data_IF_086205959886
#
_entry.id   IF_086205959886
#
_cell.length_a   1.000
_cell.length_b   1.000
_cell.length_c   1.000
_cell.angle_alpha   90.00
_cell.angle_beta   90.00
_cell.angle_gamma   90.00
#
_symmetry.space_group_name_H-M   'P 1'
#
loop_
_entity.id
_entity.type
_entity.pdbx_description
1 polymer ?
#
# COMPACT_ATOMS: atom_id res chain seq x y z
N UNK A 1 25.60 55.85 -39.85
CA UNK A 1 26.17 55.94 -40.88
C UNK A 1 25.20 54.84 -41.38
N UNK A 2 23.88 55.64 -42.02
CA UNK A 2 23.64 55.38 -43.59
C UNK A 2 23.51 54.27 -44.09
N UNK A 3 21.51 54.24 -43.88
CA UNK A 3 20.90 54.57 -44.66
C UNK A 3 20.72 54.16 -46.12
N UNK A 4 19.59 53.59 -46.64
CA UNK A 4 18.39 53.04 -46.75
C UNK A 4 18.03 52.26 -48.03
N UNK A 5 16.12 52.10 -47.51
CA UNK A 5 15.47 52.24 -48.45
C UNK A 5 15.32 52.27 -50.41
N UNK A 6 14.17 51.02 -50.37
CA UNK A 6 13.24 51.74 -51.42
C UNK A 6 12.99 50.05 -51.98
N UNK A 7 11.34 50.12 -51.98
CA UNK A 7 10.09 50.33 -52.30
C UNK A 7 10.22 49.68 -53.77
N UNK A 8 9.06 49.06 -54.41
CA UNK A 8 7.78 49.12 -54.96
C UNK A 8 7.63 48.74 -56.35
N UNK A 9 6.61 48.42 -56.46
CA UNK A 9 5.49 48.45 -57.64
C UNK A 9 5.47 47.11 -58.76
N UNK A 10 4.26 46.45 -58.43
CA UNK A 10 3.00 46.17 -59.21
C UNK A 10 3.02 46.08 -60.84
N UNK A 11 2.64 45.18 -61.28
CA UNK A 11 1.68 45.71 -62.16
C UNK A 11 1.05 44.41 -63.01
N UNK A 12 -0.36 44.57 -63.28
CA UNK A 12 -0.92 43.06 -63.59
C UNK A 12 -1.15 42.82 -64.72
N UNK A 13 -1.96 41.87 -64.98
CA UNK A 13 -2.46 41.40 -66.14
C UNK A 13 -3.04 40.27 -66.49
N UNK A 14 -4.23 40.44 -67.19
CA UNK A 14 -5.36 39.48 -66.94
C UNK A 14 -5.25 38.48 -68.12
N UNK A 15 -5.92 37.07 -68.10
CA UNK A 15 -6.97 36.17 -68.74
C UNK A 15 -6.38 35.33 -69.05
N UNK A 16 -6.90 34.26 -69.32
CA UNK A 16 -8.15 33.76 -69.52
C UNK A 16 -8.48 31.93 -68.53
N UNK A 17 -9.41 32.13 -68.95
CA UNK A 17 -10.45 30.20 -68.44
C UNK A 17 -10.18 29.46 -69.61
N UNK A 18 -9.71 28.29 -68.78
CA UNK A 18 -9.56 26.84 -69.16
C UNK A 18 -10.24 26.27 -68.03
N UNK A 19 -11.76 25.92 -68.14
CA UNK A 19 -11.97 24.53 -67.30
C UNK A 19 -11.62 23.16 -67.75
N UNK A 20 -10.90 22.37 -66.63
CA UNK A 20 -10.42 21.61 -66.58
C UNK A 20 -11.12 20.50 -65.92
N UNK A 21 -12.17 19.62 -65.73
CA UNK A 21 -12.46 19.15 -64.34
C UNK A 21 -11.57 17.88 -64.23
N UNK A 22 -11.07 18.08 -62.87
CA UNK A 22 -9.93 17.08 -62.28
C UNK A 22 -11.42 16.60 -60.94
N UNK A 23 -11.63 15.28 -61.13
CA UNK A 23 -12.08 14.34 -60.14
C UNK A 23 -12.01 14.47 -58.96
N UNK A 24 -11.14 15.15 -57.93
CA UNK A 24 -10.92 14.68 -56.67
C UNK A 24 -11.46 13.79 -56.00
N UNK A 25 -10.61 12.34 -56.03
CA UNK A 25 -11.48 11.43 -55.10
C UNK A 25 -11.10 11.79 -53.52
N UNK A 26 -12.19 12.06 -53.17
CA UNK A 26 -11.98 12.31 -51.41
C UNK A 26 -12.38 11.20 -50.67
N UNK A 27 -10.99 10.66 -50.90
CA UNK A 27 -10.69 9.50 -49.75
C UNK A 27 -11.10 9.61 -48.71
N UNK A 28 -12.10 9.42 -47.88
CA UNK A 28 -12.49 9.41 -46.59
C UNK A 28 -11.90 8.43 -45.67
N UNK A 29 -10.76 8.91 -45.23
CA UNK A 29 -9.82 7.91 -44.43
C UNK A 29 -10.83 7.82 -42.94
N UNK A 30 -11.31 6.47 -42.79
CA UNK A 30 -12.10 6.27 -41.91
C UNK A 30 -11.32 5.44 -40.99
N UNK A 31 -10.71 6.43 -40.23
CA UNK A 31 -9.93 5.97 -38.82
C UNK A 31 -10.78 5.42 -38.00
N UNK A 32 -10.74 4.12 -37.95
CA UNK A 32 -11.84 3.17 -37.14
C UNK A 32 -10.44 2.76 -35.98
N UNK A 33 -11.19 4.26 -35.15
CA UNK A 33 -10.47 3.77 -33.55
C UNK A 33 -11.00 2.12 -33.09
N UNK A 34 -10.00 1.24 -33.23
CA UNK A 34 -10.22 -0.10 -32.77
C UNK A 34 -9.92 0.56 -31.28
N UNK A 35 -11.09 0.61 -30.46
CA UNK A 35 -10.47 0.91 -28.78
C UNK A 35 -11.28 -0.57 -28.44
N UNK A 36 -10.15 -1.75 -28.13
CA UNK A 36 -10.40 -2.83 -27.70
C UNK A 36 -10.66 -2.89 -26.47
N UNK A 37 -12.11 -3.06 -26.66
CA UNK A 37 -13.11 -3.14 -25.84
C UNK A 37 -12.43 -3.97 -24.33
N UNK A 38 -12.38 -4.09 -23.55
CA UNK A 38 -11.35 -5.02 -22.69
C UNK A 38 -12.54 -5.72 -22.23
N UNK A 39 -13.00 -7.34 -22.68
CA UNK A 39 -13.64 -8.11 -22.45
C UNK A 39 -13.12 -8.13 -21.23
N UNK A 40 -14.93 -8.22 -20.14
CA UNK A 40 -15.04 -8.08 -19.00
C UNK A 40 -14.58 -9.58 -18.41
N UNK A 41 -13.64 -9.65 -17.51
CA UNK A 41 -13.36 -10.99 -17.09
C UNK A 41 -14.85 -11.56 -16.41
N UNK A 42 -15.32 -12.86 -16.89
CA UNK A 42 -16.67 -13.39 -16.24
C UNK A 42 -16.09 -13.70 -15.07
N UNK A 43 -16.77 -13.35 -13.94
CA UNK A 43 -16.81 -14.05 -12.49
C UNK A 43 -16.81 -15.82 -12.24
N UNK A 44 -16.45 -16.24 -11.36
CA UNK A 44 -16.42 -17.28 -11.04
C UNK A 44 -17.42 -17.80 -9.98
N UNK A 45 -17.78 -18.77 -9.37
CA UNK A 45 -18.55 -18.86 -8.20
C UNK A 45 -17.78 -18.65 -7.18
N UNK A 46 -18.78 -18.04 -6.02
CA UNK A 46 -17.83 -17.27 -5.08
C UNK A 46 -17.58 -19.14 -4.12
N UNK A 47 -16.25 -19.42 -3.83
CA UNK A 47 -16.04 -20.28 -3.07
C UNK A 47 -17.01 -20.75 -2.01
N UNK A 48 -16.74 -21.81 -1.45
CA UNK A 48 -17.52 -22.42 -0.73
C UNK A 48 -16.72 -22.12 0.64
N UNK A 49 -17.76 -22.00 1.82
CA UNK A 49 -17.45 -21.47 2.67
C UNK A 49 -16.94 -20.24 3.10
N UNK A 50 -16.52 -19.06 1.86
CA UNK A 50 -16.35 -17.83 1.54
C UNK A 50 -17.97 -17.39 1.77
N UNK A 51 -18.09 -15.71 2.16
CA UNK A 51 -18.98 -14.86 2.36
C UNK A 51 -19.31 -13.62 1.48
N UNK A 52 -20.02 -12.85 0.87
CA UNK A 52 -19.65 -12.26 -0.12
C UNK A 52 -21.04 -11.45 -0.12
N UNK A 53 -20.78 -9.93 -0.38
CA UNK A 53 -21.80 -9.17 -0.42
C UNK A 53 -21.14 -8.13 -1.27
N UNK A 54 -21.94 -8.00 -2.38
CA UNK A 54 -21.63 -6.70 -3.31
C UNK A 54 -19.98 -7.12 -4.21
N UNK A 55 -19.83 -7.94 -4.16
CA UNK A 55 -18.41 -8.68 -4.27
C UNK A 55 -18.71 -9.80 -5.54
N UNK A 56 -17.81 -9.80 -6.73
CA UNK A 56 -17.33 -10.34 -7.79
C UNK A 56 -16.22 -11.45 -7.36
N UNK A 57 -15.91 -12.73 -7.47
CA UNK A 57 -14.79 -13.28 -7.52
C UNK A 57 -14.46 -13.48 -8.66
N UNK A 58 -13.30 -13.52 -9.31
CA UNK A 58 -12.80 -13.58 -10.21
C UNK A 58 -11.71 -14.45 -10.56
N UNK A 59 -10.69 -14.69 -9.76
CA UNK A 59 -9.36 -15.95 -9.70
C UNK A 59 -8.86 -15.74 -8.19
N UNK A 60 -7.68 -17.09 -8.29
CA UNK A 60 -7.20 -16.92 -6.94
C UNK A 60 -5.68 -17.67 -7.07
N UNK A 61 -4.80 -17.20 -6.80
CA UNK A 61 -3.42 -18.06 -7.00
C UNK A 61 -2.77 -18.37 -5.38
N UNK A 62 -2.29 -19.67 -4.98
CA UNK A 62 -1.84 -20.30 -3.83
C UNK A 62 -0.33 -19.88 -4.01
N UNK A 63 0.11 -19.09 -4.93
CA UNK A 63 1.81 -18.72 -5.04
C UNK A 63 3.08 -19.73 -4.83
N UNK A 64 2.26 -21.10 -5.41
CA UNK A 64 2.84 -22.33 -5.74
C UNK A 64 3.62 -22.59 -3.93
N UNK A 65 2.17 -21.93 -3.41
CA UNK A 65 2.47 -23.06 -1.77
C UNK A 65 3.62 -21.14 -0.55
N UNK A 66 3.59 -20.51 -1.38
CA UNK A 66 3.96 -19.22 -0.94
C UNK A 66 3.35 -18.14 0.04
N UNK A 67 3.22 -18.06 0.94
CA UNK A 67 2.39 -17.09 1.64
C UNK A 67 2.47 -15.86 1.78
N UNK A 68 1.62 -15.28 1.23
CA UNK A 68 2.18 -14.05 0.49
C UNK A 68 1.68 -13.21 1.51
N UNK A 69 2.39 -11.36 1.59
CA UNK A 69 2.23 -10.52 2.78
C UNK A 69 2.05 -9.19 1.88
N UNK A 70 2.53 -8.22 2.10
CA UNK A 70 2.52 -7.02 1.14
C UNK A 70 2.54 -7.68 -0.28
N UNK A 71 1.71 -6.43 -1.06
CA UNK A 71 1.44 -6.64 -2.11
C UNK A 71 1.81 -5.53 -3.33
N UNK A 72 2.70 -5.01 -4.51
CA UNK A 72 2.46 -4.45 -5.14
C UNK A 72 2.06 -4.38 -6.88
N UNK A 73 1.80 -3.47 -7.48
CA UNK A 73 1.63 -3.79 -9.22
C UNK A 73 2.26 -2.38 -9.92
N UNK A 74 3.02 -3.77 -11.45
CA UNK A 74 3.13 -2.22 -12.04
C UNK A 74 2.68 -3.25 -13.58
N UNK A 75 2.65 -2.34 -14.49
CA UNK A 75 2.09 -2.70 -15.64
C UNK A 75 3.48 -2.14 -16.76
N UNK A 76 3.88 -3.30 -17.94
CA UNK A 76 4.81 -2.90 -18.74
C UNK A 76 3.60 -3.44 -20.21
N UNK A 77 4.88 -2.69 -21.14
CA UNK A 77 4.13 -3.18 -22.41
C UNK A 77 3.02 -4.12 -22.54
N UNK A 78 1.59 -3.31 -21.56
CA UNK A 78 0.46 -3.90 -21.84
C UNK A 78 0.31 -5.17 -20.50
N UNK A 79 0.99 -6.07 -20.26
CA UNK A 79 1.55 -7.16 -19.61
C UNK A 79 1.20 -6.71 -18.08
N UNK A 80 0.53 -7.40 -16.90
CA UNK A 80 0.66 -6.45 -15.48
C UNK A 80 1.43 -7.92 -14.25
N UNK A 81 1.97 -6.83 -13.72
CA UNK A 81 2.97 -8.07 -12.67
C UNK A 81 2.66 -7.66 -11.41
N UNK A 82 2.39 -8.93 -10.54
CA UNK A 82 2.34 -8.28 -9.47
C UNK A 82 3.76 -8.81 -8.69
N UNK A 83 3.97 -8.49 -7.13
CA UNK A 83 4.96 -8.62 -6.47
C UNK A 83 4.57 -8.77 -5.42
N UNK A 84 4.69 -10.00 -4.44
CA UNK A 84 4.08 -10.40 -3.49
C UNK A 84 5.05 -10.77 -2.60
N UNK A 85 5.58 -10.32 -1.59
CA UNK A 85 6.14 -10.22 -0.34
C UNK A 85 5.49 -11.55 0.37
N UNK A 86 6.60 -12.68 0.88
CA UNK A 86 6.27 -13.43 1.98
C UNK A 86 6.17 -13.31 3.27
N UNK A 87 5.52 -13.63 4.03
CA UNK A 87 5.72 -13.58 5.31
C UNK A 87 6.26 -14.26 6.10
N UNK A 88 6.17 -15.83 5.62
CA UNK A 88 7.30 -16.83 6.59
C UNK A 88 8.33 -17.60 5.44
N UNK A 89 8.10 -17.46 4.00
CA UNK A 89 9.07 -18.35 3.51
C UNK A 89 10.33 -17.18 2.92
N UNK A 90 10.34 -16.38 3.33
CA UNK A 90 11.47 -15.25 3.09
C UNK A 90 11.75 -15.23 1.58
N UNK A 91 11.39 -14.43 1.00
CA UNK A 91 11.40 -14.03 -0.19
C UNK A 91 10.33 -13.29 -0.55
N UNK A 92 9.81 -12.86 -2.04
CA UNK A 92 9.14 -12.54 -2.61
C UNK A 92 8.65 -13.34 -4.38
N UNK A 93 7.54 -13.51 -4.18
CA UNK A 93 6.65 -13.74 -5.38
C UNK A 93 6.68 -12.97 -6.85
N UNK A 94 6.93 -13.12 -7.95
CA UNK A 94 6.56 -12.25 -9.45
C UNK A 94 5.11 -12.87 -9.99
N UNK A 95 4.34 -12.53 -10.42
CA UNK A 95 3.03 -12.97 -10.76
C UNK A 95 2.56 -12.58 -11.83
N UNK A 96 2.19 -13.01 -13.47
CA UNK A 96 1.45 -12.26 -14.19
C UNK A 96 0.40 -12.79 -13.78
N UNK A 97 -0.60 -11.19 -13.61
CA UNK A 97 -1.97 -10.81 -13.47
C UNK A 97 -2.70 -9.96 -14.51
N UNK A 98 -1.67 -10.26 -15.68
CA UNK A 98 -2.69 -9.72 -17.18
C UNK A 98 -4.15 -10.26 -17.63
N UNK A 99 -4.36 -11.78 -17.17
CA UNK A 99 -5.12 -11.95 -16.92
C UNK A 99 -5.74 -12.80 -15.91
N UNK A 100 -6.15 -11.74 -15.20
CA UNK A 100 -7.09 -11.97 -13.74
C UNK A 100 -7.70 -12.92 -12.79
N UNK A 101 -8.54 -13.59 -14.21
CA UNK A 101 -8.96 -15.20 -13.81
C UNK A 101 -7.91 -16.21 -13.52
N UNK A 102 -6.60 -16.09 -14.07
CA UNK A 102 -5.91 -17.12 -14.52
C UNK A 102 -4.43 -16.97 -13.98
N UNK A 103 -4.11 -16.19 -13.08
CA UNK A 103 -2.81 -15.51 -12.75
C UNK A 103 -2.04 -16.64 -12.69
N UNK A 104 -0.73 -16.23 -13.00
CA UNK A 104 0.58 -16.79 -12.81
C UNK A 104 1.44 -16.92 -12.40
N UNK A 105 2.43 -17.86 -11.87
CA UNK A 105 3.72 -17.48 -10.50
C UNK A 105 4.24 -17.49 -11.99
N UNK A 106 5.46 -16.45 -12.10
CA UNK A 106 6.60 -16.46 -13.07
C UNK A 106 7.78 -16.55 -12.41
N UNK A 107 8.05 -15.94 -11.18
CA UNK A 107 9.30 -16.28 -10.30
C UNK A 107 8.96 -15.77 -8.98
N UNK A 108 9.98 -17.07 -8.24
CA UNK A 108 10.77 -16.51 -6.68
C UNK A 108 11.84 -16.07 -6.51
N UNK A 109 11.87 -15.30 -5.59
CA UNK A 109 12.95 -14.74 -5.49
C UNK A 109 13.36 -15.07 -3.61
N UNK A 110 14.09 -15.81 -4.13
CA UNK A 110 14.75 -16.40 -2.24
C UNK A 110 15.51 -15.32 -1.66
N UNK A 111 14.58 -15.09 -0.40
CA UNK A 111 16.02 -14.13 0.68
C UNK A 111 16.43 -14.58 1.71
N UNK A 112 17.78 -14.00 2.39
CA UNK A 112 18.23 -14.40 3.37
C UNK A 112 17.93 -15.49 4.36
N UNK A 113 18.68 -16.78 4.75
CA UNK A 113 17.90 -17.34 5.88
C UNK A 113 17.46 -16.07 7.26
N UNK A 114 16.91 -16.66 7.95
CA UNK A 114 16.60 -15.48 9.10
C UNK A 114 16.24 -14.42 8.91
N UNK A 115 15.31 -13.99 8.10
CA UNK A 115 15.24 -12.61 7.30
C UNK A 115 13.88 -12.34 6.83
N UNK A 116 13.03 -11.51 7.43
CA UNK A 116 12.03 -11.15 6.63
C UNK A 116 11.91 -10.72 5.38
N UNK A 117 11.11 -10.83 4.84
CA UNK A 117 11.10 -9.81 3.27
C UNK A 117 9.58 -9.98 2.94
N UNK A 118 8.78 -9.64 3.87
CA UNK A 118 7.23 -9.70 3.56
C UNK A 118 7.13 -8.14 2.83
N UNK A 119 8.01 -7.25 3.11
CA UNK A 119 7.28 -5.69 2.77
C UNK A 119 7.98 -5.10 1.65
N UNK A 120 7.05 -4.61 0.54
CA UNK A 120 8.03 -4.20 -0.72
C UNK A 120 6.77 -2.96 -1.36
N UNK A 121 7.74 -2.10 -1.98
CA UNK A 121 7.54 -0.79 -2.87
C UNK A 121 7.60 -0.80 -4.31
N UNK A 122 6.94 -0.08 -4.64
CA UNK A 122 7.41 0.05 -6.68
C UNK A 122 7.36 1.30 -6.90
N UNK A 123 7.82 1.75 -7.21
CA UNK A 123 8.26 3.33 -7.90
C UNK A 123 9.20 3.21 -9.11
N UNK A 124 9.58 4.35 -9.89
CA UNK A 124 10.56 4.61 -10.85
C UNK A 124 11.40 3.05 -11.05
N UNK A 125 10.98 2.64 -11.35
CA UNK A 125 11.22 1.07 -12.17
C UNK A 125 12.28 0.49 -10.93
N UNK A 126 12.61 0.91 -9.83
CA UNK A 126 12.64 0.36 -9.16
C UNK A 126 11.54 -0.49 -7.68
N UNK A 127 12.25 -1.83 -7.29
CA UNK A 127 11.47 -2.05 -6.08
C UNK A 127 12.24 -2.24 -4.90
N UNK A 128 11.58 -1.84 -3.53
CA UNK A 128 12.67 -1.70 -1.98
C UNK A 128 11.86 -3.07 -1.36
N UNK A 129 12.39 -4.04 -0.99
CA UNK A 129 12.18 -4.86 -0.10
C UNK A 129 12.54 -4.60 1.28
N UNK A 130 11.94 -4.84 2.15
CA UNK A 130 12.48 -4.86 3.64
C UNK A 130 13.24 -5.96 3.64
N UNK A 131 14.30 -5.58 4.62
CA UNK A 131 15.23 -6.50 5.29
C UNK A 131 14.96 -6.40 6.94
N UNK A 132 14.23 -7.69 7.70
CA UNK A 132 14.27 -7.85 9.30
C UNK A 132 14.48 -8.87 9.33
N UNK A 133 15.32 -8.84 10.90
CA UNK A 133 15.43 -10.34 11.46
C UNK A 133 14.15 -10.92 11.78
N UNK A 134 13.92 -11.98 11.44
CA UNK A 134 12.51 -13.19 11.09
C UNK A 134 12.32 -13.64 12.96
N UNK A 135 11.35 -12.94 13.35
CA UNK A 135 10.90 -13.53 14.61
C UNK A 135 10.13 -14.56 14.58
N UNK A 136 9.39 -14.81 13.59
CA UNK A 136 8.79 -16.10 13.43
C UNK A 136 8.66 -16.95 12.66
N UNK A 137 8.88 -18.47 12.45
CA UNK A 137 8.95 -19.54 12.08
C UNK A 137 10.60 -19.54 10.96
N UNK A 138 11.49 -18.86 12.03
CA UNK A 138 13.19 -18.72 11.36
C UNK A 138 13.26 -19.67 12.25
N UNK A 139 15.11 -20.26 12.27
CA UNK A 139 16.08 -20.22 13.11
C UNK A 139 16.03 -19.96 14.36
N UNK A 140 15.38 -21.08 15.20
CA UNK A 140 15.94 -19.97 16.86
C UNK A 140 16.81 -20.01 17.57
N UNK A 141 17.66 -20.39 16.62
CA UNK A 141 19.29 -19.56 16.68
C UNK A 141 19.11 -18.28 17.14
N UNK A 142 19.26 -17.48 18.08
CA UNK A 142 19.05 -16.01 18.12
C UNK A 142 20.78 -15.24 17.45
N UNK A 143 21.84 -16.51 17.49
CA UNK A 143 23.15 -15.75 16.93
C UNK A 143 23.22 -15.80 15.54
N UNK A 144 22.01 -16.83 14.96
CA UNK A 144 22.23 -17.67 13.34
C UNK A 144 22.53 -16.05 12.72
N UNK A 145 22.67 -15.63 11.74
CA UNK A 145 23.08 -14.48 11.05
C UNK A 145 21.74 -14.20 10.04
N UNK A 146 21.18 -13.02 9.97
CA UNK A 146 20.37 -12.52 9.04
C UNK A 146 20.90 -11.35 8.14
N UNK A 147 19.97 -10.93 7.49
CA UNK A 147 20.25 -9.18 6.57
C UNK A 147 18.63 -8.87 7.11
N UNK A 148 19.91 -7.48 6.87
CA UNK A 148 19.17 -6.29 7.38
C UNK A 148 19.05 -4.92 6.63
N UNK A 149 18.13 -4.07 7.35
CA UNK A 149 17.68 -2.95 6.10
C UNK A 149 16.93 -2.93 5.28
N UNK A 150 17.30 -2.58 4.01
CA UNK A 150 16.42 -2.17 2.45
C UNK A 150 16.86 -2.79 1.41
N UNK A 151 16.80 -3.67 0.84
CA UNK A 151 17.35 -3.95 -0.64
C UNK A 151 16.67 -3.21 -1.57
N UNK A 152 17.58 -2.61 -2.57
CA UNK A 152 17.28 -1.79 -3.91
C UNK A 152 17.20 -2.84 -4.85
N UNK A 153 16.39 -3.04 -5.80
CA UNK A 153 15.74 -4.06 -7.00
C UNK A 153 16.14 -3.22 -8.64
N UNK A 154 16.49 -3.37 -9.67
CA UNK A 154 16.16 -2.96 -10.53
C UNK A 154 14.68 -3.85 -11.44
N UNK A 155 13.69 -3.15 -11.56
CA UNK A 155 12.80 -3.60 -12.63
C UNK A 155 12.60 -3.51 -13.99
N UNK A 156 13.98 -3.27 -14.22
CA UNK A 156 14.24 -3.10 -16.15
C UNK A 156 13.42 -4.64 -16.26
N UNK A 157 14.17 -5.41 -16.22
CA UNK A 157 13.04 -6.73 -16.50
C UNK A 157 12.69 -7.16 -15.38
N UNK A 158 11.18 -7.30 -15.70
CA UNK A 158 9.90 -7.04 -14.74
C UNK A 158 9.79 -8.58 -14.12
N UNK A 159 10.55 -9.78 -14.44
CA UNK A 159 10.68 -11.33 -14.38
C UNK A 159 12.13 -11.12 -13.70
N UNK A 160 13.19 -11.15 -13.78
CA UNK A 160 14.51 -11.08 -13.46
C UNK A 160 15.15 -9.95 -12.82
N UNK A 161 14.67 -9.28 -11.53
CA UNK A 161 15.04 -8.18 -11.09
C UNK A 161 16.02 -8.28 -10.87
N UNK A 162 17.44 -7.03 -10.72
CA UNK A 162 18.68 -7.03 -10.41
C UNK A 162 18.89 -6.39 -9.30
N UNK A 163 19.05 -6.75 -8.31
CA UNK A 163 19.70 -6.29 -7.06
C UNK A 163 20.94 -5.08 -6.98
N UNK A 164 20.45 -3.73 -6.89
CA UNK A 164 21.12 -2.99 -7.45
C UNK A 164 22.10 -2.30 -5.95
N UNK A 165 21.62 -2.93 -5.00
CA UNK A 165 22.82 -2.04 -3.64
C UNK A 165 21.46 -1.96 -2.12
N UNK A 166 22.01 -2.06 -1.29
CA UNK A 166 21.63 -2.43 0.04
C UNK A 166 21.94 -0.96 1.31
N UNK A 167 20.96 -0.68 1.98
CA UNK A 167 21.12 -0.08 3.01
C UNK A 167 21.01 -1.23 4.16
N UNK A 168 22.22 -0.44 5.51
CA UNK A 168 22.04 -1.82 6.72
C UNK A 168 21.65 -0.61 7.96
N UNK A 169 20.76 -1.28 8.78
CA UNK A 169 20.01 -0.69 10.12
C UNK A 169 21.62 -0.66 10.59
N UNK A 170 22.07 -1.97 10.96
CA UNK A 170 23.24 -2.27 11.94
C UNK A 170 22.35 -2.82 13.28
N UNK A 171 21.05 -2.83 13.16
CA UNK A 171 20.09 -3.49 14.00
C UNK A 171 19.45 -4.62 13.90
N UNK A 172 18.17 -4.63 13.97
CA UNK A 172 17.15 -5.88 13.50
C UNK A 172 16.44 -5.07 12.51
N UNK A 173 16.63 -4.73 11.45
CA UNK A 173 16.65 -4.16 10.47
C UNK A 173 15.33 -3.35 10.18
N UNK A 174 14.71 -3.44 8.87
CA UNK A 174 13.38 -2.58 8.47
C UNK A 174 11.76 -3.57 8.76
N UNK A 175 10.93 -2.43 9.25
CA UNK A 175 9.87 -3.67 9.19
C UNK A 175 8.77 -3.18 8.08
N UNK A 176 8.46 -2.15 7.94
CA UNK A 176 7.55 -1.05 6.82
C UNK A 176 8.56 -0.24 5.94
N UNK A 177 8.29 -0.45 4.98
CA UNK A 177 9.13 0.83 3.80
C UNK A 177 7.80 1.82 3.73
N UNK A 178 8.21 2.79 3.02
CA UNK A 178 7.57 4.29 2.08
C UNK A 178 8.44 4.47 0.76
N UNK A 179 7.96 3.66 -0.29
CA UNK A 179 9.10 4.47 -1.34
C UNK A 179 8.13 4.70 -2.38
N UNK A 180 8.00 6.22 -2.46
CA UNK A 180 7.17 7.26 -3.24
C UNK A 180 7.75 7.34 -4.32
N UNK A 181 8.59 6.88 -4.99
CA UNK A 181 9.44 7.37 -5.94
C UNK A 181 10.50 8.78 -5.83
N UNK A 182 11.11 8.49 -6.39
CA UNK A 182 12.93 9.94 -6.99
C UNK A 182 13.58 8.79 -5.72
N UNK A 183 14.26 10.27 -4.74
CA UNK A 183 15.87 10.21 -4.07
C UNK A 183 15.65 9.42 -2.79
N UNK A 184 14.04 9.69 -2.16
CA UNK A 184 14.44 8.31 -0.77
C UNK A 184 13.32 7.60 -0.48
N UNK A 185 14.07 6.80 0.40
CA UNK A 185 13.26 6.07 1.05
C UNK A 185 13.18 6.12 2.32
N UNK A 186 11.47 5.91 2.34
CA UNK A 186 11.09 6.48 4.23
C UNK A 186 10.91 4.65 4.69
N UNK A 187 11.54 4.95 6.11
CA UNK A 187 11.18 3.40 6.55
C UNK A 187 11.03 3.48 8.30
N UNK A 188 10.39 2.42 8.34
CA UNK A 188 10.59 2.07 9.81
C UNK A 188 11.67 0.84 9.68
N UNK A 189 12.66 1.27 10.82
CA UNK A 189 13.91 1.03 10.92
C UNK A 189 14.30 0.82 12.35
N UNK A 190 14.72 -0.60 13.07
CA UNK A 190 15.27 -1.05 14.41
C UNK A 190 16.81 -0.62 14.07
N UNK A 191 17.28 0.92 14.37
CA UNK A 191 18.58 0.89 14.52
C UNK A 191 19.06 0.72 15.82
N UNK A 192 20.77 0.99 16.02
CA UNK A 192 21.55 1.72 17.27
C UNK A 192 20.59 2.40 17.97
N UNK A 193 20.97 2.46 19.15
CA UNK A 193 20.87 3.44 20.16
C UNK A 193 19.18 4.10 20.27
N UNK A 194 18.05 3.20 19.57
CA UNK A 194 17.30 3.04 20.03
C UNK A 194 15.98 1.68 20.43
N UNK A 195 15.18 2.22 21.03
CA UNK A 195 14.28 1.21 21.77
C UNK A 195 12.95 0.99 20.35
N UNK A 196 12.96 0.24 19.97
CA UNK A 196 11.74 -0.17 18.66
C UNK A 196 12.42 -0.39 17.22
N UNK A 197 11.56 0.71 16.72
CA UNK A 197 11.34 1.08 15.14
C UNK A 197 11.36 2.55 15.18
N UNK A 198 12.19 3.27 14.47
CA UNK A 198 11.57 4.74 14.31
C UNK A 198 11.66 5.09 12.89
N UNK A 199 11.20 6.39 12.58
CA UNK A 199 11.13 6.73 11.15
C UNK A 199 13.13 7.15 10.80
N UNK A 200 13.30 6.34 9.98
CA UNK A 200 14.85 6.87 9.08
C UNK A 200 14.64 7.48 7.42
N UNK A 201 15.13 8.17 7.04
CA UNK A 201 15.15 8.71 5.82
C UNK A 201 16.67 7.93 5.24
N UNK A 202 16.83 7.43 4.14
CA UNK A 202 17.69 6.99 3.39
C UNK A 202 17.65 7.75 1.73
N UNK A 203 19.01 7.88 1.20
CA UNK A 203 19.28 8.56 0.16
C UNK A 203 19.41 7.43 -0.96
N UNK A 204 18.92 7.03 -1.72
CA UNK A 204 19.06 6.02 -3.15
C UNK A 204 19.19 6.47 -4.31
N UNK A 205 19.56 7.84 -4.07
CA UNK A 205 20.10 8.43 -5.57
C UNK A 205 21.55 7.84 -6.30
N UNK A 206 22.12 7.28 -5.63
CA UNK A 206 23.44 6.15 -6.47
C UNK A 206 22.47 4.66 -5.40
N UNK A 207 21.53 4.02 -6.29
CA UNK A 207 21.63 3.30 -5.24
C UNK A 207 21.89 1.83 -5.58
N UNK A 208 23.56 1.73 -5.52
CA UNK A 208 24.46 0.85 -4.91
C UNK A 208 25.14 1.39 -3.72
N UNK A 209 25.16 2.84 -3.32
CA UNK A 209 25.54 2.71 -2.19
C UNK A 209 24.84 3.73 -1.74
N UNK A 210 23.58 2.68 -0.84
CA UNK A 210 22.31 3.78 -0.23
C UNK A 210 22.83 4.29 1.00
N UNK A 211 22.29 5.78 1.38
CA UNK A 211 23.45 6.67 2.72
C UNK A 211 21.78 7.19 3.68
N UNK A 212 22.16 6.77 4.65
CA UNK A 212 20.93 7.43 5.80
C UNK A 212 21.42 8.74 6.14
N UNK A 213 20.22 10.04 5.82
CA UNK A 213 20.19 10.68 5.98
C UNK A 213 19.96 11.52 7.21
N UNK A 214 18.89 10.65 7.74
CA UNK A 214 18.33 11.00 9.22
C UNK A 214 17.50 10.09 9.40
N UNK A 215 17.24 10.03 10.93
CA UNK A 215 16.50 9.16 12.00
C UNK A 215 15.49 10.53 12.64
N UNK A 216 14.08 10.12 12.98
CA UNK A 216 13.83 10.78 14.18
C UNK A 216 13.03 9.40 14.50
N UNK A 217 12.97 9.72 15.94
CA UNK A 217 11.96 9.27 17.03
C UNK A 217 11.96 9.54 18.26
N UNK A 218 10.37 9.02 18.83
CA UNK A 218 10.19 10.01 20.33
C UNK A 218 10.87 9.87 21.21
N UNK A 219 11.34 10.63 22.23
CA UNK A 219 12.28 11.15 23.06
C UNK A 219 12.95 9.38 23.89
N UNK A 220 11.52 9.74 24.08
CA UNK A 220 11.38 8.08 25.11
C UNK A 220 12.07 6.63 24.71
N UNK A 221 11.92 6.79 23.13
CA UNK A 221 12.68 5.65 22.56
C UNK A 221 14.30 5.00 22.55
N UNK A 222 14.67 6.76 22.83
CA UNK A 222 16.33 6.54 22.69
C UNK A 222 16.77 5.88 24.01
N UNK A 223 17.89 5.44 23.84
CA UNK A 223 18.73 4.60 24.99
C UNK A 223 19.61 5.40 25.31
N UNK A 224 20.01 5.29 26.51
CA UNK A 224 21.10 5.50 27.35
C UNK A 224 22.26 5.76 26.61
N UNK A 225 22.65 4.43 25.89
CA UNK A 225 23.66 4.10 25.28
C UNK A 225 23.33 4.42 23.55
N UNK A 226 24.10 5.35 23.00
CA UNK A 226 23.61 5.39 21.48
C UNK A 226 24.10 4.21 20.64
N UNK A 227 25.01 3.62 21.08
CA UNK A 227 25.47 2.42 20.16
C UNK A 227 24.83 0.57 20.55
N UNK A 228 23.76 0.90 21.81
CA UNK A 228 23.10 -0.35 22.22
C UNK A 228 22.57 -0.82 21.44
N UNK A 229 22.67 -2.17 20.83
CA UNK A 229 21.79 -2.75 20.06
C UNK A 229 20.59 -3.13 20.45
N UNK A 230 19.61 -2.60 19.61
CA UNK A 230 18.02 -3.45 20.21
C UNK A 230 17.51 -4.43 19.92
N UNK A 231 17.40 -5.04 20.85
CA UNK A 231 17.13 -6.77 20.82
C UNK A 231 15.96 -7.01 21.19
N UNK A 232 15.04 -6.00 21.28
CA UNK A 232 13.57 -6.78 21.93
C UNK A 232 12.69 -5.70 20.93
N UNK A 233 11.69 -6.45 20.14
CA UNK A 233 10.86 -5.88 19.19
C UNK A 233 9.52 -5.17 20.21
N UNK A 234 9.72 -4.09 20.45
CA UNK A 234 8.83 -3.40 21.53
C UNK A 234 7.17 -3.28 20.93
N UNK A 235 6.08 -4.33 21.25
CA UNK A 235 5.01 -4.21 20.77
C UNK A 235 4.52 -3.30 21.24
N UNK A 236 3.82 -2.47 20.40
CA UNK A 236 3.17 -0.91 20.81
C UNK A 236 4.33 0.33 21.00
N UNK A 237 5.01 0.13 20.80
CA UNK A 237 6.29 1.44 21.35
C UNK A 237 7.26 1.64 19.87
N UNK A 238 6.67 1.83 19.23
CA UNK A 238 7.66 2.57 17.93
C UNK A 238 6.93 2.52 16.51
N UNK A 239 7.44 3.51 15.60
CA UNK A 239 7.22 3.37 14.37
C UNK A 239 6.39 1.82 13.74
N UNK A 240 5.24 1.38 13.37
CA UNK A 240 5.16 -0.02 13.08
C UNK A 240 4.87 -0.24 11.85
N UNK A 241 3.75 1.03 11.34
CA UNK A 241 2.77 1.02 9.90
C UNK A 241 3.97 1.30 9.23
N UNK A 242 3.64 1.49 7.51
CA UNK A 242 4.51 2.20 6.67
C UNK A 242 4.62 3.97 7.14
N UNK A 243 5.65 4.49 6.92
CA UNK A 243 5.43 6.22 6.98
C UNK A 243 4.76 6.73 5.78
N UNK A 244 4.08 7.57 5.62
CA UNK A 244 3.42 8.09 4.31
C UNK A 244 3.92 9.59 4.15
N UNK A 245 4.67 9.95 2.90
CA UNK A 245 5.04 10.67 2.69
C UNK A 245 4.42 11.63 1.74
N UNK A 246 3.95 12.56 1.66
CA UNK A 246 3.27 13.34 0.48
C UNK A 246 4.04 15.19 0.70
N UNK A 247 4.45 15.61 -0.57
CA UNK A 247 5.03 16.26 -0.34
C UNK A 247 6.44 17.04 0.78
N UNK A 248 6.40 17.62 1.99
CA UNK A 248 7.12 17.81 2.79
C UNK A 248 6.67 17.15 4.33
N UNK A 249 5.70 16.52 4.34
CA UNK A 249 4.84 16.02 5.64
C UNK A 249 4.81 14.30 5.48
N UNK A 250 5.70 14.28 6.48
CA UNK A 250 5.51 12.44 6.80
C UNK A 250 4.34 12.53 7.77
N UNK A 251 3.40 11.44 7.44
CA UNK A 251 2.21 10.49 8.72
C UNK A 251 2.55 9.69 9.13
N UNK A 252 2.78 9.64 10.41
CA UNK A 252 3.52 8.61 11.18
C UNK A 252 2.57 7.50 12.12
N UNK A 253 2.02 6.66 11.57
CA UNK A 253 1.52 5.24 13.02
C UNK A 253 2.69 4.74 14.25
N UNK A 254 2.60 5.68 14.98
CA UNK A 254 3.85 5.91 16.07
C UNK A 254 3.53 5.40 17.45
N UNK A 255 3.28 4.56 17.91
CA UNK A 255 3.33 3.78 18.96
C UNK A 255 1.52 4.01 19.26
N UNK A 256 1.30 4.82 20.34
CA UNK A 256 -0.35 4.54 20.59
C UNK A 256 -0.63 6.17 19.93
N UNK A 257 -0.04 6.81 19.37
CA UNK A 257 -0.04 8.17 18.24
C UNK A 257 -0.32 7.95 17.08
N UNK A 258 -1.25 8.84 16.10
CA UNK A 258 -0.69 9.51 14.94
C UNK A 258 0.32 10.87 15.38
N UNK A 259 1.39 10.40 14.62
CA UNK A 259 2.29 12.06 14.41
C UNK A 259 2.81 12.33 12.84
N UNK A 260 2.58 14.19 12.81
CA UNK A 260 2.94 14.58 11.78
C UNK A 260 4.61 15.48 12.13
N UNK A 261 4.97 14.95 10.56
CA UNK A 261 6.56 15.42 10.36
C UNK A 261 6.34 16.95 9.69
N UNK A 262 7.06 17.97 9.67
CA UNK A 262 7.89 18.77 8.53
C UNK A 262 9.13 17.96 7.78
N UNK A 263 8.81 17.50 6.55
CA UNK A 263 10.15 17.43 6.40
C UNK A 263 10.73 17.32 5.53
N UNK A 264 10.49 19.16 5.11
CA UNK A 264 11.44 20.25 3.95
C UNK A 264 12.84 20.27 4.53
N UNK A 265 13.23 19.72 5.30
CA UNK A 265 14.46 19.77 5.41
C UNK A 265 15.06 18.83 5.77
N UNK A 266 15.17 17.25 4.94
CA UNK A 266 15.25 15.84 4.93
C UNK A 266 15.91 15.60 6.59
N UNK A 267 17.01 16.42 6.25
CA UNK A 267 18.07 15.96 7.49
C UNK A 267 17.91 16.25 8.94
N UNK A 268 16.89 16.73 9.08
CA UNK A 268 16.27 17.53 10.45
C UNK A 268 14.86 18.04 10.37
N UNK A 269 14.38 16.43 10.14
CA UNK A 269 12.51 16.27 10.38
C UNK A 269 11.89 16.77 12.09
N UNK A 270 11.21 17.42 11.48
CA UNK A 270 10.88 18.41 13.10
C UNK A 270 8.96 17.81 12.56
N UNK A 271 8.68 17.64 14.46
CA UNK A 271 7.66 17.35 14.48
C UNK A 271 6.63 18.43 14.22
N UNK A 272 5.66 18.43 13.58
CA UNK A 272 4.15 19.33 13.49
C UNK A 272 3.48 19.34 14.98
N UNK A 273 2.69 18.32 14.81
CA UNK A 273 2.02 18.00 15.84
C UNK A 273 1.83 16.37 15.90
N UNK A 274 1.43 15.51 16.95
CA UNK A 274 0.82 14.07 17.67
C UNK A 274 -0.47 14.36 17.70
N UNK A 275 -1.28 13.04 17.91
CA UNK A 275 -2.67 13.48 18.36
C UNK A 275 -2.71 12.01 19.29
N UNK A 276 -3.49 11.60 20.06
CA UNK A 276 -3.34 10.76 20.87
C UNK A 276 -4.76 10.15 21.34
N UNK A 277 -5.18 9.20 20.68
CA UNK A 277 -6.94 8.76 20.71
C UNK A 277 -7.30 8.62 22.67
N UNK A 278 -8.86 8.89 22.47
CA UNK A 278 -9.41 9.13 23.17
C UNK A 278 -11.07 8.12 23.04
N UNK A 279 -11.35 7.02 23.54
CA UNK A 279 -10.51 6.37 24.21
C UNK A 279 -8.97 5.95 23.37
N UNK A 280 -7.73 5.21 23.70
CA UNK A 280 -6.79 5.12 23.28
C UNK A 280 -6.61 3.81 22.68
N UNK A 281 -6.19 3.86 21.13
CA UNK A 281 -5.93 2.55 20.53
C UNK A 281 -5.14 1.64 21.74
N UNK A 282 -5.80 0.23 21.49
CA UNK A 282 -5.49 -1.09 21.88
C UNK A 282 -4.69 -1.57 20.64
N UNK A 283 -4.25 -2.85 21.07
CA UNK A 283 -3.50 -3.62 20.23
C UNK A 283 -2.24 -4.55 20.51
N UNK A 284 -1.45 -4.87 19.76
CA UNK A 284 -0.38 -5.31 19.56
C UNK A 284 0.37 -4.09 18.76
N UNK A 285 -0.28 -3.72 18.36
CA UNK A 285 0.42 -2.40 17.51
C UNK A 285 -0.94 -1.09 17.48
N UNK A 286 -0.65 -0.19 18.43
CA UNK A 286 -1.81 0.50 18.98
C UNK A 286 -2.42 1.16 17.71
N UNK A 287 -1.60 1.91 17.27
CA UNK A 287 -1.51 2.56 15.69
C UNK A 287 -0.65 2.13 14.90
N UNK A 288 -1.08 1.39 13.85
CA UNK A 288 -0.90 0.46 12.92
C UNK A 288 -0.50 1.59 11.25
N UNK A 289 -1.86 2.10 10.71
CA UNK A 289 -1.80 2.54 9.62
C UNK A 289 -1.87 4.13 9.80
N UNK A 290 -1.83 4.98 8.88
CA UNK A 290 -1.39 6.28 8.56
C UNK A 290 -1.97 6.97 7.88
N UNK A 291 -2.57 6.68 6.60
CA UNK A 291 -3.07 7.24 5.28
C UNK A 291 -3.31 8.00 5.20
N UNK A 292 -2.55 9.11 4.33
CA UNK A 292 -3.40 10.93 4.13
C UNK A 292 -4.12 10.86 2.65
N UNK A 293 -5.87 11.31 2.71
CA UNK A 293 -6.47 11.57 1.81
C UNK A 293 -5.79 13.05 1.32
N UNK A 294 -5.03 13.51 0.92
CA UNK A 294 -4.56 14.76 0.71
C UNK A 294 -5.54 15.51 0.05
N UNK A 295 -6.09 15.44 -1.14
CA UNK A 295 -7.29 16.16 -1.63
C UNK A 295 -8.80 16.50 -0.71
N UNK A 296 -8.52 15.61 0.58
CA UNK A 296 -9.43 16.68 1.69
C UNK A 296 -9.27 16.28 2.66
N UNK A 297 -7.81 16.49 2.86
CA UNK A 297 -6.74 16.96 4.15
C UNK A 297 -7.95 16.05 5.48
N UNK A 298 -7.47 14.57 5.29
CA UNK A 298 -7.90 13.43 6.18
C UNK A 298 -7.10 12.70 6.24
N UNK A 299 -6.94 11.54 7.51
CA UNK A 299 -6.10 10.57 7.65
C UNK A 299 -6.89 9.48 8.07
N UNK A 300 -6.81 8.77 7.39
CA UNK A 300 -7.14 7.29 8.16
C UNK A 300 -6.13 6.31 8.64
N UNK A 301 -6.43 6.35 9.85
CA UNK A 301 -6.23 5.45 11.51
C UNK A 301 -6.23 3.93 11.53
N UNK A 302 -5.94 2.84 11.84
CA UNK A 302 -6.00 1.83 12.74
C UNK A 302 -5.28 1.48 13.30
N UNK A 303 -5.39 -0.01 14.01
CA UNK A 303 -5.14 -0.65 15.00
C UNK A 303 -4.78 -2.06 14.33
N UNK A 304 -3.75 -2.40 14.53
CA UNK A 304 -3.38 -3.82 14.46
C UNK A 304 -3.73 -4.10 16.12
N UNK A 305 -4.64 -5.26 16.00
CA UNK A 305 -5.34 -5.67 17.53
C UNK A 305 -5.66 -7.51 17.61
N UNK A 306 -5.48 -8.00 18.54
CA UNK A 306 -6.15 -9.16 18.53
C UNK A 306 -7.44 -9.27 19.52
N UNK A 307 -7.93 -10.28 19.76
CA UNK A 307 -9.25 -10.01 20.67
C UNK A 307 -9.16 -10.01 21.63
N UNK A 308 -7.93 -10.63 22.25
CA UNK A 308 -7.55 -10.47 23.79
C UNK A 308 -7.40 -9.08 24.18
N UNK A 309 -6.82 -8.35 23.22
CA UNK A 309 -5.86 -6.81 23.07
C UNK A 309 -7.07 -5.71 23.52
N UNK A 310 -8.28 -6.38 23.74
CA UNK A 310 -9.38 -5.15 23.27
C UNK A 310 -9.94 -4.92 22.21
N UNK A 311 -11.10 -3.97 21.65
CA UNK A 311 -11.43 -3.94 20.52
C UNK A 311 -10.99 -3.39 20.06
N UNK A 312 -10.12 -3.68 18.41
CA UNK A 312 -9.73 -2.53 17.47
C UNK A 312 -10.32 -1.63 16.96
N UNK A 313 -9.79 -0.12 16.50
CA UNK A 313 -10.56 0.86 15.86
C UNK A 313 -9.84 1.13 14.69
N UNK A 314 -10.56 1.80 13.81
CA UNK A 314 -9.91 2.75 13.06
C UNK A 314 -10.81 3.97 12.82
N UNK A 315 -10.38 5.15 12.60
CA UNK A 315 -10.74 6.00 12.22
C UNK A 315 -10.29 7.30 11.71
N UNK A 316 -11.08 7.95 11.00
CA UNK A 316 -10.92 9.43 10.39
C UNK A 316 -10.50 10.38 11.12
N UNK A 317 -8.84 11.09 10.85
CA UNK A 317 -8.86 12.34 11.34
C UNK A 317 -8.96 13.46 10.66
N UNK A 318 -9.09 14.65 10.81
CA UNK A 318 -9.02 15.95 10.24
C UNK A 318 -7.92 16.16 9.98
N UNK A 319 -7.08 16.77 9.29
CA UNK A 319 -5.75 17.33 9.82
C UNK A 319 -5.39 18.08 8.49
N UNK A 320 -6.96 19.53 8.19
CA UNK A 320 -6.76 20.90 7.84
C UNK A 320 -6.23 21.89 8.60
N UNK A 321 -6.09 21.40 9.86
CA UNK A 321 -4.91 21.98 10.53
C UNK A 321 -3.76 21.48 10.75
N UNK A 322 -2.98 21.03 9.94
CA UNK A 322 -1.82 20.33 10.85
C UNK A 322 -1.25 20.67 12.31
N UNK A 323 -1.38 21.11 12.83
CA UNK A 323 -0.96 21.56 14.25
C UNK A 323 -2.17 21.13 15.13
N UNK A 324 -3.22 21.19 15.13
CA UNK A 324 -4.39 20.60 15.73
C UNK A 324 -4.80 19.21 14.82
N UNK A 325 -4.75 17.84 14.41
CA UNK A 325 -5.25 17.26 14.36
C UNK A 325 -6.57 16.99 15.34
N UNK A 326 -7.93 16.11 14.89
CA UNK A 326 -8.95 15.46 15.30
C UNK A 326 -9.68 14.53 14.76
N UNK A 327 -10.15 13.98 15.56
CA UNK A 327 -10.61 12.72 15.16
C UNK A 327 -11.69 13.15 14.68
N UNK A 328 -12.30 12.32 13.75
CA UNK A 328 -13.64 12.90 12.73
C UNK A 328 -14.91 11.84 13.33
N UNK A 329 -14.55 10.93 13.11
CA UNK A 329 -15.45 9.28 13.25
C UNK A 329 -14.27 8.35 13.41
N UNK A 330 -15.26 7.66 14.03
CA UNK A 330 -14.28 5.64 13.50
C UNK A 330 -15.33 4.97 13.15
N UNK A 331 -14.55 3.53 12.31
CA UNK A 331 -15.10 2.95 11.62
C UNK A 331 -16.34 2.35 12.06
N UNK A 332 -17.71 1.44 11.92
CA UNK A 332 -18.33 0.30 12.54
C UNK A 332 -17.39 -0.96 12.11
N UNK A 333 -17.12 -1.59 13.62
CA UNK A 333 -16.06 -2.66 12.99
C UNK A 333 -17.13 -3.92 12.31
N UNK A 334 -16.21 -4.98 11.62
CA UNK A 334 -17.33 -5.89 10.94
C UNK A 334 -17.95 -6.90 12.17
N UNK A 335 -19.35 -7.09 11.16
CA UNK A 335 -20.34 -7.94 12.50
C UNK A 335 -20.33 -9.21 11.19
N UNK A 336 -20.51 -10.13 11.76
CA UNK A 336 -20.19 -12.37 11.03
C UNK A 336 -21.63 -11.77 10.04
N UNK A 337 -21.89 -12.78 9.01
CA UNK A 337 -22.89 -12.49 7.88
C UNK A 337 -24.01 -13.72 8.92
N UNK A 338 -25.21 -13.47 8.93
CA UNK A 338 -26.21 -13.92 9.46
C UNK A 338 -26.03 -15.60 9.68
N UNK A 339 -25.73 -16.31 8.54
CA UNK A 339 -25.63 -17.45 7.91
C UNK A 339 -23.98 -17.77 8.51
N UNK A 340 -22.98 -16.91 9.03
CA UNK A 340 -21.69 -17.50 9.56
C UNK A 340 -21.66 -18.82 10.50
N UNK A 341 -21.50 -19.34 10.81
CA UNK A 341 -21.01 -20.62 11.95
C UNK A 341 -20.40 -20.29 13.01
N UNK A 342 -20.17 -18.39 13.61
CA UNK A 342 -19.91 -18.10 14.98
C UNK A 342 -20.09 -16.58 14.91
N UNK A 343 -20.47 -16.32 15.83
CA UNK A 343 -21.51 -15.06 16.17
C UNK A 343 -20.81 -14.22 16.46
N UNK A 344 -18.97 -13.77 16.78
CA UNK A 344 -18.36 -12.73 16.50
C UNK A 344 -16.82 -13.53 15.75
N UNK A 345 -16.07 -12.70 15.20
CA UNK A 345 -15.04 -12.81 14.60
C UNK A 345 -14.30 -13.33 15.89
N UNK A 346 -14.23 -13.03 16.91
CA UNK A 346 -12.97 -13.54 17.84
C UNK A 346 -13.16 -14.91 18.23
N UNK A 347 -14.72 -15.85 17.86
CA UNK A 347 -15.31 -17.12 18.05
C UNK A 347 -14.47 -17.90 17.07
N UNK A 348 -14.06 -17.18 15.99
CA UNK A 348 -13.23 -17.95 14.67
C UNK A 348 -11.42 -17.74 14.92
N UNK A 349 -11.07 -17.08 15.67
CA UNK A 349 -10.01 -16.75 15.66
C UNK A 349 -9.61 -15.73 16.84
N UNK A 350 -8.09 -15.19 17.65
CA UNK A 350 -7.69 -14.51 18.43
C UNK A 350 -7.48 -13.34 17.18
N UNK A 351 -7.02 -13.57 16.00
CA UNK A 351 -6.46 -12.42 15.12
C UNK A 351 -7.95 -11.69 14.18
N UNK A 352 -8.62 -10.59 15.38
CA UNK A 352 -9.05 -9.62 14.54
C UNK A 352 -8.95 -8.73 14.46
N UNK A 353 -8.53 -7.81 13.53
CA UNK A 353 -8.64 -6.22 13.97
C UNK A 353 -8.42 -5.80 12.19
N UNK A 354 -8.42 -4.17 12.77
CA UNK A 354 -8.46 -3.58 11.25
C UNK A 354 -6.98 -3.82 10.75
N UNK A 355 -6.20 -4.08 9.78
CA UNK A 355 -5.05 -4.09 9.40
C UNK A 355 -4.68 -2.85 7.86
N UNK A 356 -3.99 -3.49 6.86
CA UNK A 356 -3.95 -3.16 5.55
C UNK A 356 -5.09 -2.11 4.94
N UNK A 357 -5.05 -1.05 4.05
CA UNK A 357 -6.07 -0.31 3.18
C UNK A 357 -4.98 -0.57 1.83
N UNK A 358 -5.99 0.07 1.05
CA UNK A 358 -5.63 0.05 -0.34
C UNK A 358 -4.96 1.76 -0.23
N UNK A 359 -3.41 1.40 0.18
CA UNK A 359 -2.65 2.29 0.36
C UNK A 359 -1.41 2.96 -0.34
N UNK A 360 -1.39 2.36 -2.36
CA UNK A 360 -0.58 2.62 -2.97
C UNK A 360 -0.52 3.89 -3.66
N UNK A 361 -1.02 4.95 -3.04
CA UNK A 361 -1.55 6.20 -3.29
C UNK A 361 -0.33 6.70 -4.71
N UNK A 362 0.71 6.31 -4.70
CA UNK A 362 1.26 6.95 -5.29
C UNK A 362 2.12 6.16 -6.85
N UNK A 363 1.31 4.76 -6.47
CA UNK A 363 1.46 4.05 -7.72
C UNK A 363 0.33 4.36 -9.04
N UNK A 364 0.42 4.40 -10.50
CA UNK A 364 0.16 5.31 -11.18
C UNK A 364 -1.21 4.18 -11.54
N UNK A 365 -0.82 2.50 -11.27
CA UNK A 365 -1.60 1.64 -11.45
C UNK A 365 -2.40 1.47 -10.56
N UNK A 366 -2.31 1.80 -9.57
CA UNK A 366 -3.54 1.57 -8.52
C UNK A 366 -4.70 2.42 -8.37
N UNK A 367 -5.92 2.03 -7.88
CA UNK A 367 -7.08 3.05 -7.68
C UNK A 367 -7.02 4.13 -6.76
N UNK A 368 -7.23 5.26 -6.92
CA UNK A 368 -6.84 6.75 -5.84
C UNK A 368 -8.02 6.98 -5.52
N UNK A 369 -9.16 6.44 -5.78
CA UNK A 369 -10.48 7.08 -4.84
C UNK A 369 -10.29 7.60 -3.55
N UNK A 370 -10.89 8.70 -3.36
CA UNK A 370 -10.70 9.41 -1.59
C UNK A 370 -11.86 9.21 -1.07
N UNK A 371 -13.31 8.36 -1.85
CA UNK A 371 -14.53 8.20 -1.08
C UNK A 371 -14.93 6.82 -0.56
N UNK A 372 -13.64 6.02 -0.65
CA UNK A 372 -13.66 4.33 -0.48
C UNK A 372 -12.51 3.73 -0.36
N UNK A 373 -12.77 3.00 1.17
CA UNK A 373 -11.88 2.30 1.32
C UNK A 373 -11.80 0.80 1.55
N UNK A 374 -11.22 0.09 1.05
CA UNK A 374 -10.84 -0.71 1.48
C UNK A 374 -9.88 -1.27 2.03
N UNK A 375 -9.97 -2.29 2.94
CA UNK A 375 -9.65 -2.15 4.50
C UNK A 375 -9.44 -4.30 4.91
N UNK A 376 -8.72 -4.64 5.08
CA UNK A 376 -8.66 -6.05 6.11
C UNK A 376 -8.56 -5.92 7.16
N UNK A 377 -8.97 -7.07 7.36
CA UNK A 377 -9.54 -7.17 8.98
C UNK A 377 -9.35 -8.95 9.49
N UNK A 378 -8.42 -9.23 9.08
CA UNK A 378 -7.10 -10.03 9.51
C UNK A 378 -8.50 -11.52 9.35
N UNK A 379 -8.97 -11.98 10.17
CA UNK A 379 -9.96 -12.78 9.96
C UNK A 379 -11.48 -12.88 9.44
N UNK A 380 -11.48 -12.05 9.61
CA UNK A 380 -12.78 -11.54 8.94
C UNK A 380 -12.47 -10.56 7.49
N UNK A 381 -11.45 -10.75 6.68
CA UNK A 381 -11.38 -10.84 5.32
C UNK A 381 -11.38 -9.41 5.33
N UNK A 382 -12.11 -8.86 4.05
CA UNK A 382 -12.04 -7.56 3.14
C UNK A 382 -13.22 -6.62 3.34
N UNK A 383 -13.35 -5.43 3.84
CA UNK A 383 -14.98 -4.26 4.23
C UNK A 383 -14.67 -3.58 3.38
N UNK A 384 -15.54 -3.04 2.99
CA UNK A 384 -15.08 -1.76 1.66
C UNK A 384 -16.50 -0.73 2.79
N UNK A 385 -15.68 0.71 2.56
CA UNK A 385 -16.34 1.60 3.47
C UNK A 385 -16.54 2.96 2.25
N UNK A 386 -17.87 3.52 2.24
CA UNK A 386 -18.01 4.42 2.12
C UNK A 386 -18.03 5.49 3.36
N UNK A 387 -16.74 6.97 2.29
CA UNK A 387 -16.72 7.82 3.33
C UNK A 387 -16.73 8.68 2.73
N UNK A 388 -17.78 9.04 1.55
CA UNK A 388 -17.89 10.25 1.40
C UNK A 388 -18.68 11.32 2.13
N UNK A 389 -19.21 10.78 3.36
CA UNK A 389 -19.41 11.47 4.59
C UNK A 389 -18.26 11.15 5.62
N UNK A 390 -16.96 11.75 5.70
CA UNK A 390 -15.98 11.33 6.42
C UNK A 390 -16.47 11.41 8.14
N UNK A 391 -17.87 11.74 8.43
CA UNK A 391 -18.54 12.04 9.59
C UNK A 391 -18.79 10.23 9.87
N UNK A 392 -19.74 9.76 9.05
CA UNK A 392 -20.02 8.46 9.21
C UNK A 392 -19.94 7.96 8.03
N UNK A 393 -18.25 6.82 8.12
CA UNK A 393 -17.96 5.68 7.10
C UNK A 393 -19.09 4.71 7.40
N UNK A 394 -19.02 4.41 6.21
CA UNK A 394 -20.46 2.97 5.99
C UNK A 394 -20.26 2.33 5.25
N UNK A 395 -20.34 1.03 5.88
CA UNK A 395 -19.58 -0.30 5.10
C UNK A 395 -20.74 -0.66 4.28
N UNK A 396 -20.61 -1.18 3.08
CA UNK A 396 -20.81 -1.34 1.92
C UNK A 396 -20.77 -2.67 0.95
N UNK A 397 -19.65 -3.45 1.59
CA UNK A 397 -19.14 -4.87 0.83
C UNK A 397 -18.56 -5.31 1.83
N UNK A 398 -18.67 -6.86 1.93
CA UNK A 398 -17.46 -7.57 1.76
C UNK A 398 -16.93 -8.44 1.65
N UNK A 399 -15.90 -9.48 1.59
CA UNK A 399 -15.77 -10.99 1.36
C UNK A 399 -14.87 -11.22 2.02
N UNK A 400 -14.92 -11.95 2.59
CA UNK A 400 -14.65 -13.02 3.77
C UNK A 400 -13.84 -14.29 3.50
N UNK A 401 -12.78 -14.60 3.03
CA UNK A 401 -12.53 -16.23 2.45
C UNK A 401 -12.72 -17.48 3.15
N UNK A 402 -12.47 -18.29 1.99
CA UNK A 402 -12.71 -19.51 3.21
C UNK A 402 -12.00 -19.97 4.18
N UNK A 403 -11.81 -20.48 5.30
CA UNK A 403 -10.31 -20.82 6.25
C UNK A 403 -9.75 -21.74 5.74
N UNK A 404 -8.71 -21.53 5.21
CA UNK A 404 -7.75 -22.54 3.85
C UNK A 404 -7.66 -23.68 4.85
N UNK A 405 -7.39 -24.68 4.08
CA UNK A 405 -6.11 -25.94 4.84
C UNK A 405 -4.89 -25.79 5.22
N UNK A 406 -4.39 -26.28 5.99
CA UNK A 406 -3.33 -25.59 6.52
C UNK A 406 -2.39 -26.08 5.35
N UNK A 407 -1.22 -25.56 5.14
CA UNK A 407 0.03 -25.78 3.97
C UNK A 407 0.95 -26.57 5.20
N UNK A 408 1.42 -27.64 4.18
CA UNK A 408 2.58 -28.33 4.92
C UNK A 408 3.86 -27.59 4.80
N UNK A 409 4.53 -27.76 6.35
CA UNK A 409 5.60 -26.87 6.91
C UNK A 409 4.98 -26.01 7.35
N UNK A 410 4.30 -25.12 7.14
CA UNK A 410 3.97 -23.85 7.79
C UNK A 410 3.88 -24.35 9.61
N UNK A 411 4.24 -22.63 10.22
CA UNK A 411 5.00 -22.76 11.24
C UNK A 411 3.49 -23.23 12.16
N UNK A 412 3.98 -23.81 13.32
CA UNK A 412 2.66 -24.34 14.41
C UNK A 412 1.66 -23.25 14.71
N UNK A 413 0.45 -23.48 14.38
CA UNK A 413 -1.06 -22.28 13.91
C UNK A 413 -0.64 -21.41 15.76
N UNK A 414 -1.21 -20.61 15.46
CA UNK A 414 -2.63 -19.96 16.93
C UNK A 414 -3.61 -21.39 16.57
N UNK A 415 -4.12 -21.75 17.71
CA UNK A 415 -5.22 -22.61 18.09
C UNK A 415 -6.08 -23.09 16.66
N UNK A 416 -6.72 -22.62 15.86
CA UNK A 416 -7.25 -22.24 14.66
C UNK A 416 -6.68 -21.94 13.26
N UNK A 417 -6.34 -22.49 12.05
CA UNK A 417 -5.80 -22.18 11.40
C UNK A 417 -7.34 -21.60 10.40
N UNK A 418 -7.45 -20.53 10.47
CA UNK A 418 -8.09 -19.64 9.57
C UNK A 418 -7.88 -18.54 8.47
N UNK A 419 -8.52 -18.38 8.00
CA UNK A 419 -8.37 -16.98 6.78
C UNK A 419 -7.49 -15.72 7.80
N UNK A 420 -6.48 -15.38 7.27
CA UNK A 420 -5.93 -14.15 7.61
C UNK A 420 -5.12 -13.56 6.81
N UNK A 421 -6.59 -12.21 6.55
CA UNK A 421 -6.63 -11.13 5.15
C UNK A 421 -5.59 -10.03 5.68
N UNK A 422 -4.66 -9.91 5.21
CA UNK A 422 -3.29 -9.02 5.47
C UNK A 422 -3.28 -7.83 4.62
N UNK A 423 -3.23 -8.10 3.61
CA UNK A 423 -3.28 -6.67 2.44
C UNK A 423 -3.74 -6.64 1.32
N UNK A 424 -4.23 -5.58 0.91
CA UNK A 424 -5.22 -4.92 -0.61
C UNK A 424 -4.79 -3.95 -1.57
N UNK A 425 -4.49 -4.23 -2.38
CA UNK A 425 -4.37 -3.55 -3.41
C UNK A 425 -5.89 -3.15 -4.71
N UNK A 426 -6.33 -2.51 -5.00
CA UNK A 426 -7.09 -2.00 -6.21
C UNK A 426 -6.65 -1.66 -7.44
N UNK A 427 -6.25 -2.43 -8.91
CA UNK A 427 -6.08 -1.77 -9.89
C UNK A 427 -6.55 -0.32 -10.84
N UNK A 428 -6.06 -0.45 -11.34
CA UNK A 428 -6.96 0.86 -12.11
C UNK A 428 -7.87 0.27 -12.97
N UNK A 429 -8.13 -1.65 -13.48
CA UNK A 429 -8.68 -2.14 -14.32
C UNK A 429 -10.22 -2.42 -13.06
N UNK A 430 -9.90 -1.93 -12.21
CA UNK A 430 -10.91 -2.55 -11.51
C UNK A 430 -11.12 -4.10 -10.58
N UNK A 431 -10.10 -4.19 -10.64
CA UNK A 431 -9.63 -5.71 -9.55
C UNK A 431 -9.14 -5.30 -8.60
N UNK A 432 -9.31 -6.45 -7.54
CA UNK A 432 -8.76 -6.36 -6.18
C UNK A 432 -8.16 -7.61 -5.87
N UNK A 433 -6.92 -7.36 -5.31
CA UNK A 433 -6.00 -8.24 -4.99
C UNK A 433 -5.83 -8.26 -3.09
N UNK A 434 -6.92 -9.38 -3.15
CA UNK A 434 -6.56 -9.67 -1.18
C UNK A 434 -5.62 -10.77 -1.03
N UNK A 435 -4.46 -10.27 -0.44
CA UNK A 435 -3.52 -11.16 0.04
C UNK A 435 -3.68 -11.44 1.29
N UNK A 436 -3.72 -13.38 1.38
CA UNK A 436 -4.04 -13.74 2.79
C UNK A 436 -3.01 -14.73 3.37
N UNK A 437 -2.27 -14.20 4.61
CA UNK A 437 -1.14 -15.10 5.13
C UNK A 437 -1.54 -16.51 5.15
N UNK A 438 -2.58 -17.26 4.95
CA UNK A 438 -2.43 -18.64 5.22
C UNK A 438 -3.09 -19.05 3.54
N UNK A 439 -3.38 -18.85 3.20
CA UNK A 439 -3.78 -19.16 1.55
C UNK A 439 -3.29 -18.84 0.43
N UNK A 440 -3.33 -17.51 0.02
CA UNK A 440 -2.57 -17.14 -1.50
C UNK A 440 -3.66 -15.67 -1.72
N UNK A 441 -3.50 -15.11 -2.36
CA UNK A 441 -3.93 -14.38 -3.41
C UNK A 441 -5.40 -14.42 -3.62
N UNK A 442 -6.37 -13.83 -3.34
CA UNK A 442 -7.72 -13.59 -3.59
C UNK A 442 -8.01 -12.69 -4.89
N UNK A 443 -8.47 -12.64 -6.25
CA UNK A 443 -8.65 -11.77 -7.11
C UNK A 443 -10.26 -11.47 -7.27
N UNK A 444 -10.88 -10.26 -7.08
CA UNK A 444 -11.99 -9.92 -7.08
C UNK A 444 -12.51 -8.63 -7.59
N UNK A 445 -13.70 -8.00 -7.47
CA UNK A 445 -14.48 -7.01 -8.03
C UNK A 445 -15.70 -6.79 -7.13
N UNK A 446 -15.04 -5.49 -7.05
CA UNK A 446 -16.48 -4.62 -6.12
C UNK A 446 -17.85 -4.46 -6.68
N UNK A 447 -18.40 -4.82 -6.76
CA UNK A 447 -20.13 -4.51 -7.47
C UNK A 447 -20.89 -3.50 -6.56
N UNK A 448 -20.77 -2.78 -5.55
CA UNK A 448 -21.86 -2.35 -4.97
C UNK A 448 -21.47 -0.96 -5.02
N UNK A 449 -22.50 -0.24 -4.56
CA UNK A 449 -22.79 1.13 -4.94
C UNK A 449 -21.50 1.75 -4.45
N UNK A 450 -20.97 2.56 -5.80
CA UNK A 450 -20.09 3.52 -6.01
C UNK A 450 -20.29 5.29 -4.73
N UNK A 451 -19.66 5.38 -4.01
CA UNK A 451 -19.74 6.49 -3.50
C UNK A 451 -20.38 7.81 -3.92
N UNK A 452 -20.93 8.81 -3.63
CA UNK A 452 -20.99 10.00 -4.21
C UNK A 452 -19.68 10.75 -4.32
N UNK A 453 -19.95 12.18 -4.68
CA UNK A 453 -19.27 13.07 -4.53
C UNK A 453 -18.73 13.41 -3.06
N UNK A 454 -17.76 13.23 -2.60
CA UNK A 454 -17.15 13.73 -0.52
C UNK A 454 -17.90 15.06 0.10
N UNK A 455 -18.39 14.85 1.05
CA UNK A 455 -19.65 16.07 1.09
C UNK A 455 -18.26 17.01 2.46
N UNK A 456 -17.39 18.15 2.46
CA UNK A 456 -17.14 19.01 2.83
C UNK A 456 -16.90 18.92 4.38
N UNK A 457 -15.82 18.57 5.03
CA UNK A 457 -15.72 18.87 6.78
C UNK A 457 -15.96 20.33 7.16
N UNK A 458 -15.40 21.34 6.08
CA UNK A 458 -15.38 22.54 6.75
C UNK A 458 -16.13 23.40 5.20
N UNK A 459 -17.00 24.15 6.18
CA UNK A 459 -17.82 25.04 5.05
C UNK A 459 -16.42 26.17 4.41
N UNK A 460 -16.82 25.98 2.90
CA UNK A 460 -15.54 27.06 2.00
C UNK A 460 -16.11 28.60 2.88
N UNK A 461 -15.15 29.05 3.45
CA UNK A 461 -15.66 30.14 3.61
C UNK A 461 -15.34 31.55 2.98
N UNK A 462 -16.38 31.39 2.27
CA UNK A 462 -16.61 32.79 1.59
C UNK A 462 -15.71 33.67 1.59
N UNK A 463 -14.41 33.91 1.32
CA UNK A 463 -13.79 35.25 1.43
C UNK A 463 -14.06 35.93 0.11
N UNK A 464 -15.57 37.00 0.65
CA UNK A 464 -15.63 38.66 0.34
C UNK A 464 -14.71 39.52 0.70
#
# INVERSE_FOLDING_TARGET
>A
MMTRRRDAESQSSRSTNRLSASLSLCGLCLCVALTAAQTRTQPKPIPKGAFAQNFEYIGFTDLNGHLPFKIDIQQINGRWYMYAGAQTDRGWSIIDVTDPATPKVLNWIPGPKNTRSGELDIADGKLITAAERSQMGGDTDEHAPWDDGIVIWSLKDPVHPLRLGQWKTGGLGTHRNGYFGGRYVHTAAAVRGYFGQIYVIVDISDPAHPVEVSRWGLPELKLKDPNAQNTAYPHGHGLHGPPYVVGNTAYLPFGTKFVMLDISDVKHPKEISELTFDPPFKGLFAVHTAMPFVTRKIVETNSEANCEDGPSQASLIDVADPKNPKVISYFPPPVPPPDAPYKNFCDKSNGFGAHNINMLFHNPFVDHSDNIIYMTWVNAGLHVYDIADARQPKETGYFIPPDPPRVAGAPPPPAKWVTDSADVLVDTRGYIYLSDRHAGIYILRYTGPKPGPAIPLHSERSTR
#
